data_IF_305137499079
#
_entry.id   IF_305137499079
#
_cell.length_a   1.000
_cell.length_b   1.000
_cell.length_c   1.000
_cell.angle_alpha   90.00
_cell.angle_beta   90.00
_cell.angle_gamma   90.00
#
_symmetry.space_group_name_H-M   'P 1'
#
loop_
_entity.id
_entity.type
_entity.pdbx_description
1 polymer ?
#
# COMPACT_ATOMS: atom_id res chain seq x y z
N UNK A 1 -31.09 28.55 -25.23
CA UNK A 1 -31.55 27.74 -23.79
C UNK A 1 -31.84 26.15 -23.29
N UNK A 2 -31.44 25.63 -23.99
CA UNK A 2 -30.16 24.62 -24.05
C UNK A 2 -29.68 24.69 -22.85
N UNK A 3 -29.80 23.42 -21.99
CA UNK A 3 -28.72 22.93 -21.01
C UNK A 3 -29.57 21.19 -21.59
N UNK A 4 -29.38 20.73 -22.26
CA UNK A 4 -29.36 19.35 -22.50
C UNK A 4 -27.87 18.43 -21.62
N UNK A 5 -28.54 17.97 -20.40
CA UNK A 5 -27.92 17.11 -19.99
C UNK A 5 -27.63 15.86 -20.33
N UNK A 6 -26.31 16.11 -20.95
CA UNK A 6 -25.82 14.71 -21.56
C UNK A 6 -25.37 13.45 -20.56
N UNK A 7 -26.26 12.60 -20.33
CA UNK A 7 -25.98 11.67 -19.85
C UNK A 7 -24.90 10.16 -20.36
N UNK A 8 -23.93 10.82 -20.34
CA UNK A 8 -22.85 10.23 -20.48
C UNK A 8 -22.61 8.89 -20.05
N UNK A 9 -23.34 7.75 -20.80
CA UNK A 9 -24.02 5.93 -20.16
C UNK A 9 -22.18 5.50 -20.28
N UNK A 10 -21.53 5.18 -19.79
CA UNK A 10 -20.33 4.74 -19.13
C UNK A 10 -20.70 3.10 -19.88
N UNK A 11 -20.92 2.59 -21.20
CA UNK A 11 -21.52 1.31 -21.11
C UNK A 11 -21.06 0.03 -21.55
N UNK A 12 -19.50 -0.29 -21.00
CA UNK A 12 -18.74 -1.39 -20.99
C UNK A 12 -17.90 -1.16 -19.73
N UNK A 13 -17.94 -1.85 -18.60
CA UNK A 13 -16.73 -2.27 -18.00
C UNK A 13 -16.20 -3.87 -18.01
N UNK A 14 -14.73 -4.29 -18.39
CA UNK A 14 -14.32 -5.19 -18.83
C UNK A 14 -13.18 -5.46 -17.21
N UNK A 15 -13.32 -6.22 -16.74
CA UNK A 15 -13.18 -6.37 -15.61
C UNK A 15 -11.83 -7.51 -15.88
N UNK A 16 -11.22 -7.45 -14.72
CA UNK A 16 -9.81 -8.19 -14.20
C UNK A 16 -9.47 -9.20 -15.48
N UNK A 17 -8.29 -8.28 -16.61
CA UNK A 17 -7.60 -8.98 -17.39
C UNK A 17 -6.21 -9.19 -16.75
N UNK A 18 -5.78 -9.06 -15.85
CA UNK A 18 -4.18 -8.77 -15.27
C UNK A 18 -4.05 -10.25 -14.54
N UNK A 19 -5.11 -10.96 -14.31
CA UNK A 19 -5.08 -12.32 -13.26
C UNK A 19 -4.84 -13.51 -14.40
N UNK A 20 -4.75 -13.08 -15.60
CA UNK A 20 -4.22 -14.47 -16.69
C UNK A 20 -3.26 -13.65 -17.38
N UNK A 21 -2.24 -12.70 -17.09
CA UNK A 21 -1.41 -12.48 -18.04
C UNK A 21 -0.09 -12.56 -17.34
N UNK A 22 0.95 -13.10 -18.00
CA UNK A 22 2.22 -13.37 -17.35
C UNK A 22 3.06 -12.17 -18.46
N UNK A 23 3.02 -11.51 -19.79
CA UNK A 23 3.59 -10.99 -20.34
C UNK A 23 2.78 -10.13 -21.20
N UNK A 24 3.35 -8.87 -21.84
CA UNK A 24 2.95 -8.36 -23.14
C UNK A 24 2.25 -8.88 -24.14
N UNK A 25 2.13 -10.37 -24.32
CA UNK A 25 1.18 -10.65 -25.50
C UNK A 25 -0.11 -11.39 -24.85
N UNK A 26 0.12 -11.84 -22.97
CA UNK A 26 -1.10 -12.22 -22.86
C UNK A 26 -1.50 -10.85 -21.98
N UNK A 27 -1.13 -9.84 -22.15
CA UNK A 27 -1.93 -8.43 -21.20
C UNK A 27 -3.10 -7.90 -22.53
N UNK A 28 -2.66 -7.98 -23.78
CA UNK A 28 -3.19 -7.83 -25.11
C UNK A 28 -4.17 -8.86 -25.63
N UNK A 29 -3.84 -10.10 -25.28
CA UNK A 29 -5.24 -11.28 -25.49
C UNK A 29 -6.08 -11.33 -24.05
N UNK A 30 -5.64 -10.83 -22.97
CA UNK A 30 -6.84 -11.00 -21.95
C UNK A 30 -7.75 -9.79 -22.00
N UNK A 31 -6.83 -8.77 -22.33
CA UNK A 31 -8.38 -7.78 -22.37
C UNK A 31 -8.87 -8.03 -23.68
N UNK A 32 -8.26 -8.68 -25.33
CA UNK A 32 -9.37 -8.85 -26.24
C UNK A 32 -9.76 -10.07 -25.79
N UNK A 33 -9.53 -11.13 -25.33
CA UNK A 33 -10.21 -11.83 -24.74
C UNK A 33 -11.53 -11.36 -23.59
N UNK A 34 -11.37 -10.43 -23.12
CA UNK A 34 -12.77 -9.79 -21.88
C UNK A 34 -13.56 -9.21 -22.39
N UNK A 35 -13.09 -8.28 -23.89
CA UNK A 35 -13.79 -7.59 -24.83
C UNK A 35 -14.50 -8.64 -26.01
N UNK A 36 -14.45 -9.65 -25.88
CA UNK A 36 -14.76 -11.26 -27.01
C UNK A 36 -14.49 -11.01 -28.32
N UNK A 37 -12.85 -10.25 -28.61
CA UNK A 37 -12.59 -10.27 -29.16
C UNK A 37 -11.41 -11.57 -30.11
N UNK A 38 -12.21 -11.87 -30.61
CA UNK A 38 -11.49 -13.17 -31.60
C UNK A 38 -10.12 -13.10 -32.04
N UNK A 39 -9.07 -13.58 -31.68
CA UNK A 39 -8.06 -13.79 -31.95
C UNK A 39 -7.93 -13.98 -33.57
N UNK A 40 -7.85 -12.81 -34.50
CA UNK A 40 -7.55 -13.37 -36.20
C UNK A 40 -5.97 -12.88 -36.57
N UNK A 41 -5.41 -14.07 -37.02
CA UNK A 41 -3.62 -14.20 -37.11
C UNK A 41 -3.34 -13.51 -37.86
N UNK A 42 -3.74 -12.11 -37.73
CA UNK A 42 -2.82 -11.04 -39.06
C UNK A 42 -2.65 -9.88 -38.30
N UNK A 43 -3.64 -8.97 -36.94
CA UNK A 43 -2.46 -8.27 -35.96
C UNK A 43 -2.45 -8.59 -34.64
N UNK A 44 -1.60 -7.98 -34.37
CA UNK A 44 -0.91 -8.48 -32.85
C UNK A 44 -2.18 -8.20 -31.37
N UNK A 45 -2.53 -9.05 -30.81
CA UNK A 45 -3.63 -8.69 -29.70
C UNK A 45 -3.49 -7.16 -29.20
N UNK A 46 -2.70 -6.63 -28.87
CA UNK A 46 -2.43 -5.18 -28.86
C UNK A 46 -3.44 -4.45 -29.79
N UNK A 47 -2.56 -4.51 -30.79
CA UNK A 47 -3.36 -3.93 -32.16
C UNK A 47 -5.18 -4.26 -32.33
N UNK A 48 -5.39 -5.36 -32.34
CA UNK A 48 -6.79 -5.73 -32.52
C UNK A 48 -7.77 -4.94 -31.42
N UNK A 49 -6.96 -4.85 -29.86
CA UNK A 49 -7.58 -3.61 -28.76
C UNK A 49 -8.05 -2.32 -29.20
N UNK A 50 -6.50 -1.87 -29.55
CA UNK A 50 -6.27 -0.43 -30.12
C UNK A 50 -7.15 -0.23 -31.26
N UNK A 51 -7.43 -0.91 -32.55
CA UNK A 51 -8.61 -0.59 -33.60
C UNK A 51 -9.99 -0.84 -32.67
N UNK A 52 -10.18 -1.79 -31.88
CA UNK A 52 -11.46 -2.07 -31.02
C UNK A 52 -12.03 -0.58 -30.28
N UNK A 53 -11.26 -0.15 -29.69
CA UNK A 53 -11.27 0.73 -28.66
C UNK A 53 -10.91 2.37 -29.58
N UNK A 54 -10.09 2.28 -31.00
CA UNK A 54 -10.38 3.73 -30.76
C UNK A 54 -11.45 4.82 -31.14
N UNK A 55 -12.57 4.47 -31.51
CA UNK A 55 -13.74 5.34 -31.76
C UNK A 55 -14.63 5.06 -30.98
N UNK A 56 -14.04 5.17 -29.56
CA UNK A 56 -15.24 4.09 -28.66
C UNK A 56 -14.86 5.44 -27.39
N UNK A 57 -15.95 5.05 -26.16
CA UNK A 57 -15.99 6.35 -25.48
C UNK A 57 -16.21 4.83 -23.93
N UNK A 58 -14.75 4.88 -23.14
CA UNK A 58 -15.21 3.50 -22.28
C UNK A 58 -14.09 3.59 -21.39
N UNK A 59 -13.54 3.10 -20.04
CA UNK A 59 -13.73 2.97 -18.86
C UNK A 59 -12.15 1.63 -18.93
N UNK A 60 -11.21 1.44 -18.83
CA UNK A 60 -10.55 0.62 -19.25
C UNK A 60 -9.80 0.59 -17.57
N UNK A 61 -10.51 -0.81 -16.70
CA UNK A 61 -10.56 -0.81 -15.49
C UNK A 61 -9.17 -1.77 -15.67
N UNK A 62 -8.27 -1.96 -14.50
CA UNK A 62 -6.78 -2.77 -14.93
C UNK A 62 -6.51 -2.64 -13.18
N UNK A 63 -6.68 -3.89 -12.48
CA UNK A 63 -6.20 -4.34 -11.29
C UNK A 63 -4.89 -5.18 -10.82
N UNK A 64 -4.27 -4.53 -9.81
CA UNK A 64 -2.99 -5.11 -9.53
C UNK A 64 -1.84 -5.48 -10.49
N UNK A 65 -1.77 -4.15 -11.33
CA UNK A 65 -0.81 -4.09 -12.28
C UNK A 65 0.74 -4.70 -12.03
N UNK A 66 1.39 -4.48 -10.63
CA UNK A 66 2.51 -4.31 -10.19
C UNK A 66 3.23 -5.94 -10.54
N UNK A 67 2.80 -7.05 -11.09
CA UNK A 67 3.23 -8.23 -11.35
C UNK A 67 3.60 -7.84 -12.76
N UNK A 68 3.09 -7.34 -13.37
CA UNK A 68 3.11 -6.85 -15.14
C UNK A 68 3.66 -5.33 -15.84
N UNK A 69 4.31 -4.78 -15.28
CA UNK A 69 4.60 -3.54 -15.41
C UNK A 69 5.69 -3.56 -16.71
N UNK A 70 6.44 -3.97 -16.99
CA UNK A 70 7.06 -4.26 -18.35
C UNK A 70 6.19 -4.70 -19.27
N UNK A 71 4.79 -5.03 -19.06
CA UNK A 71 3.73 -5.23 -20.24
C UNK A 71 2.73 -4.79 -20.10
N UNK A 72 2.57 -3.79 -19.08
CA UNK A 72 1.17 -3.29 -18.92
C UNK A 72 1.71 -1.43 -19.54
N UNK A 73 2.42 -1.10 -19.15
CA UNK A 73 3.40 0.30 -19.98
C UNK A 73 3.58 -0.03 -21.51
N UNK A 74 3.89 -0.68 -22.28
CA UNK A 74 3.57 -0.65 -23.53
C UNK A 74 2.37 -0.19 -24.10
N UNK A 75 1.91 -1.51 -23.51
CA UNK A 75 0.35 -1.62 -23.62
C UNK A 75 -0.70 -0.48 -23.35
N UNK A 76 -0.54 0.60 -22.44
CA UNK A 76 -1.22 1.09 -21.96
C UNK A 76 -0.72 3.01 -23.00
N UNK A 77 0.99 2.39 -23.39
CA UNK A 77 1.47 3.85 -24.14
C UNK A 77 0.18 3.53 -25.68
N UNK A 78 0.01 1.99 -26.50
CA UNK A 78 -0.18 2.18 -27.39
C UNK A 78 -2.18 2.33 -27.32
N UNK A 79 -2.64 2.31 -26.03
CA UNK A 79 -3.96 2.28 -26.30
C UNK A 79 -4.40 3.92 -26.17
N UNK A 80 -3.57 4.70 -24.85
CA UNK A 80 -3.66 6.21 -25.13
C UNK A 80 -3.41 6.70 -26.06
N UNK A 81 -2.35 6.79 -26.88
CA UNK A 81 -1.82 7.64 -28.12
C UNK A 81 -2.85 7.56 -29.03
N UNK A 82 -3.37 5.89 -29.43
CA UNK A 82 -4.39 5.69 -30.69
C UNK A 82 -5.80 5.65 -29.65
N UNK A 83 -6.17 6.27 -28.94
CA UNK A 83 -7.68 5.99 -28.54
C UNK A 83 -7.65 7.06 -27.70
N UNK A 84 -7.77 7.92 -27.82
CA UNK A 84 -8.59 9.42 -26.73
C UNK A 84 -9.42 9.64 -26.11
N UNK A 85 -10.27 8.74 -26.57
CA UNK A 85 -11.60 8.73 -25.62
C UNK A 85 -11.80 7.57 -24.65
N UNK A 86 -10.50 6.96 -24.54
CA UNK A 86 -10.89 5.68 -23.06
C UNK A 86 -9.52 6.23 -22.34
N UNK A 87 -10.20 5.78 -21.01
CA UNK A 87 -9.78 6.38 -19.84
C UNK A 87 -9.56 5.14 -19.03
N UNK A 88 -8.83 5.23 -18.07
CA UNK A 88 -7.76 3.95 -17.71
C UNK A 88 -7.61 4.52 -16.25
N UNK A 89 -8.13 3.11 -15.66
CA UNK A 89 -8.15 3.24 -13.95
C UNK A 89 -7.00 2.12 -13.77
N UNK A 90 -6.04 2.26 -12.93
CA UNK A 90 -5.83 0.94 -13.32
C UNK A 90 -5.28 0.89 -11.04
N UNK A 91 -4.99 0.06 -11.07
CA UNK A 91 -4.70 -0.32 -9.34
C UNK A 91 -3.25 -1.15 -9.26
N UNK A 92 -2.06 -0.65 -8.86
CA UNK A 92 -1.12 -0.90 -8.61
C UNK A 92 -0.11 -0.70 -7.72
N UNK A 93 0.74 -1.60 -6.73
CA UNK A 93 1.63 -1.33 -5.86
C UNK A 93 2.50 0.12 -6.04
N UNK A 94 2.49 -0.02 -7.22
CA UNK A 94 3.87 0.71 -7.72
C UNK A 94 3.52 1.72 -8.83
N UNK A 95 3.77 2.40 -9.08
CA UNK A 95 3.43 3.69 -10.56
C UNK A 95 3.85 3.16 -11.66
N UNK A 96 2.91 3.22 -12.85
CA UNK A 96 3.11 2.54 -13.97
C UNK A 96 4.43 3.30 -15.07
N UNK A 97 4.85 4.68 -14.42
CA UNK A 97 5.60 5.24 -14.97
C UNK A 97 5.47 5.29 -16.53
N UNK A 98 3.94 5.81 -16.42
CA UNK A 98 3.40 6.28 -18.47
C UNK A 98 2.92 7.40 -18.82
N UNK A 99 3.28 7.90 -19.26
CA UNK A 99 2.63 9.16 -19.67
C UNK A 99 1.58 9.69 -19.70
N UNK A 100 1.09 11.02 -18.82
CA UNK A 100 0.06 11.69 -18.44
C UNK A 100 -0.40 10.60 -16.80
N UNK A 101 0.27 9.91 -16.40
CA UNK A 101 -0.88 9.17 -15.06
C UNK A 101 -0.73 10.14 -14.34
N UNK A 102 -2.36 10.05 -13.42
CA UNK A 102 -2.11 10.67 -12.05
C UNK A 102 -1.69 9.29 -11.33
N UNK A 103 -1.64 9.50 -9.99
CA UNK A 103 -1.67 8.72 -9.14
C UNK A 103 -2.34 9.46 -8.40
N UNK A 104 -2.95 8.57 -7.94
CA UNK A 104 -4.44 8.49 -6.63
C UNK A 104 -3.69 7.54 -5.10
N UNK A 105 -2.93 7.92 -4.38
CA UNK A 105 -2.61 7.40 -3.32
C UNK A 105 -3.75 7.09 -2.24
N UNK A 106 -4.15 5.70 -2.02
CA UNK A 106 -4.89 5.45 -0.95
C UNK A 106 -4.75 5.26 0.13
N UNK A 107 -4.78 6.26 0.94
CA UNK A 107 -3.97 6.12 2.24
C UNK A 107 -5.00 4.49 3.19
N UNK A 108 -4.40 4.70 4.44
CA UNK A 108 -5.28 3.98 5.52
C UNK A 108 -6.06 4.82 5.86
N UNK A 109 -7.37 3.93 6.86
CA UNK A 109 -8.18 4.84 7.34
C UNK A 109 -7.43 5.78 8.41
N UNK A 110 -8.33 6.81 8.60
CA UNK A 110 -7.94 7.36 9.85
C UNK A 110 -8.28 7.29 10.88
N UNK A 111 -7.50 6.87 11.83
CA UNK A 111 -7.68 6.53 13.07
C UNK A 111 -8.28 7.51 14.88
N UNK A 112 -8.64 7.07 15.62
CA UNK A 112 -8.81 7.86 16.72
C UNK A 112 -8.02 8.53 17.60
N UNK A 113 -7.07 9.72 18.07
CA UNK A 113 -5.94 9.88 18.47
C UNK A 113 -5.93 9.83 19.94
N UNK A 114 -5.57 10.31 20.69
CA UNK A 114 -5.44 10.32 22.38
C UNK A 114 -6.26 11.03 23.10
N UNK A 115 -6.56 12.08 22.23
CA UNK A 115 -7.76 12.99 22.43
C UNK A 115 -8.89 12.47 22.50
N UNK A 116 -9.39 12.02 21.57
CA UNK A 116 -11.02 10.98 21.68
C UNK A 116 -11.01 10.23 23.08
N UNK A 117 -11.68 10.70 23.58
CA UNK A 117 -11.86 10.05 25.23
C UNK A 117 -13.32 9.64 25.53
N UNK A 118 -14.71 10.44 23.98
CA UNK A 118 -16.13 9.90 24.72
C UNK A 118 -16.51 8.71 23.10
N UNK A 119 -17.37 7.28 23.82
CA UNK A 119 -17.57 6.66 22.78
C UNK A 119 -18.54 6.85 21.53
N UNK A 120 -19.25 8.14 21.08
CA UNK A 120 -19.52 8.56 20.22
C UNK A 120 -18.76 9.33 19.27
N UNK A 121 -17.59 9.57 19.81
CA UNK A 121 -16.78 10.54 18.66
C UNK A 121 -16.04 9.32 18.06
N UNK A 122 -16.13 8.05 18.60
CA UNK A 122 -14.79 7.15 17.74
C UNK A 122 -15.98 7.08 16.53
N UNK A 123 -17.37 7.00 16.18
CA UNK A 123 -17.89 6.32 14.97
C UNK A 123 -17.83 7.01 14.20
N UNK A 124 -17.19 8.45 14.05
CA UNK A 124 -16.62 9.25 13.06
C UNK A 124 -15.45 8.43 12.48
N UNK A 125 -14.27 7.93 12.83
CA UNK A 125 -13.24 7.51 12.11
C UNK A 125 -13.90 6.11 11.53
N UNK A 126 -14.16 5.90 9.64
CA UNK A 126 -13.85 4.70 9.02
C UNK A 126 -13.33 3.26 10.19
N UNK A 127 -11.84 3.21 10.15
CA UNK A 127 -11.36 2.38 11.08
C UNK A 127 -11.82 1.62 12.19
N UNK A 128 -12.71 2.73 13.08
CA UNK A 128 -13.68 2.05 14.25
C UNK A 128 -15.01 1.35 13.23
N UNK A 129 -15.54 2.46 12.51
CA UNK A 129 -16.94 1.15 11.50
C UNK A 129 -16.64 0.32 11.08
N UNK A 130 -14.83 0.14 10.66
CA UNK A 130 -14.93 -1.06 9.60
C UNK A 130 -14.95 -2.49 10.81
N UNK A 131 -14.10 -1.68 11.91
CA UNK A 131 -14.12 -2.63 13.11
C UNK A 131 -15.41 -3.12 13.55
N UNK A 132 -16.35 -1.97 13.62
CA UNK A 132 -17.68 -2.72 14.73
C UNK A 132 -18.51 -3.42 13.29
N UNK A 133 -18.15 -2.95 11.89
CA UNK A 133 -19.13 -4.23 11.19
C UNK A 133 -18.64 -5.45 11.41
N UNK A 134 -17.35 -5.63 10.98
CA UNK A 134 -16.52 -6.67 10.90
C UNK A 134 -17.02 -7.47 12.60
N UNK A 135 -17.12 -6.90 13.63
CA UNK A 135 -16.97 -7.38 14.81
C UNK A 135 -18.43 -7.72 15.20
N UNK A 136 -19.33 -7.28 14.50
CA UNK A 136 -21.12 -7.09 14.72
C UNK A 136 -21.34 -8.18 13.98
N UNK A 137 -20.76 -8.58 12.75
CA UNK A 137 -21.14 -9.57 11.67
C UNK A 137 -20.56 -11.23 12.44
N UNK A 138 -19.93 -11.00 13.44
CA UNK A 138 -19.52 -12.51 14.21
C UNK A 138 -19.67 -12.69 15.52
N UNK A 139 -20.29 -11.53 16.31
CA UNK A 139 -20.91 -11.38 17.95
C UNK A 139 -21.75 -9.96 17.47
N UNK A 140 -23.22 -10.14 17.29
CA UNK A 140 -23.83 -9.36 17.22
C UNK A 140 -24.52 -8.70 18.52
N UNK A 141 -23.67 -9.02 19.76
CA UNK A 141 -24.09 -8.02 20.99
C UNK A 141 -23.05 -7.08 21.20
N UNK A 142 -21.94 -7.47 20.01
CA UNK A 142 -20.80 -6.00 20.26
C UNK A 142 -21.02 -4.51 20.16
N UNK A 143 -21.09 -3.93 21.37
CA UNK A 143 -21.14 -2.26 20.95
C UNK A 143 -19.73 -1.86 21.61
N UNK A 144 -20.15 -0.24 21.07
CA UNK A 144 -19.05 0.73 21.82
C UNK A 144 -19.56 1.07 22.85
N UNK A 145 -18.90 0.89 24.30
CA UNK A 145 -19.11 1.14 25.28
C UNK A 145 -18.21 2.21 26.12
N UNK A 146 -18.48 2.84 27.25
CA UNK A 146 -17.76 3.65 27.70
C UNK A 146 -16.60 3.06 28.38
N UNK A 147 -16.41 1.92 28.83
CA UNK A 147 -15.37 0.98 29.19
C UNK A 147 -14.44 0.44 28.04
N UNK A 148 -15.10 0.52 26.60
CA UNK A 148 -13.90 -0.38 25.69
C UNK A 148 -13.44 0.47 24.60
N UNK A 149 -13.85 1.58 24.66
CA UNK A 149 -13.78 2.81 23.40
C UNK A 149 -12.03 2.94 23.21
N UNK A 150 -11.70 3.10 24.95
CA UNK A 150 -10.23 3.66 24.41
C UNK A 150 -9.44 2.40 24.30
N UNK A 151 -10.12 0.75 24.86
CA UNK A 151 -9.12 -0.35 23.96
C UNK A 151 -9.23 -0.07 22.63
N UNK A 152 -10.65 -0.20 21.96
CA UNK A 152 -11.30 0.38 20.77
C UNK A 152 -10.02 0.90 19.64
N UNK A 153 -10.41 2.03 20.19
CA UNK A 153 -9.13 3.32 19.81
C UNK A 153 -7.70 2.93 19.71
N UNK A 154 -6.86 1.96 21.53
CA UNK A 154 -5.51 1.38 20.88
C UNK A 154 -5.45 0.27 20.08
N UNK A 155 -6.68 -0.18 19.74
CA UNK A 155 -6.62 -1.17 18.43
C UNK A 155 -6.33 -0.71 17.28
N UNK A 156 -7.39 0.10 16.74
CA UNK A 156 -7.74 0.87 15.26
C UNK A 156 -5.81 1.47 15.24
N UNK A 157 -5.26 2.27 15.99
CA UNK A 157 -4.28 3.14 16.27
C UNK A 157 -3.18 1.97 15.99
N UNK A 158 -3.10 0.74 16.66
CA UNK A 158 -1.91 -0.34 16.67
C UNK A 158 -1.95 -0.81 15.18
N UNK A 159 -3.16 -0.62 14.66
CA UNK A 159 -3.90 -1.48 13.35
C UNK A 159 -3.59 -0.41 11.89
N UNK A 160 -3.09 0.79 12.51
CA UNK A 160 -2.82 1.97 11.91
C UNK A 160 -3.46 2.19 10.48
N UNK A 161 -4.88 2.00 11.23
CA UNK A 161 -5.89 2.09 9.96
C UNK A 161 -6.10 1.37 8.69
N UNK A 162 -5.00 -0.12 8.74
CA UNK A 162 -4.93 -0.94 7.59
C UNK A 162 -6.59 -1.37 7.49
N UNK A 163 -7.56 -1.32 6.76
CA UNK A 163 -8.40 -2.23 6.60
C UNK A 163 -8.43 -3.47 6.58
N UNK A 164 -7.27 -4.26 6.23
CA UNK A 164 -7.49 -5.68 6.31
C UNK A 164 -6.77 -5.86 7.61
N UNK A 165 -6.13 -5.87 8.14
CA UNK A 165 -5.58 -5.37 9.64
C UNK A 165 -6.40 -5.52 10.73
N UNK A 166 -7.47 -4.19 10.14
CA UNK A 166 -8.50 -4.51 11.11
C UNK A 166 -9.63 -5.45 11.09
N UNK A 167 -10.18 -5.73 10.01
CA UNK A 167 -10.38 -7.23 9.58
C UNK A 167 -10.37 -8.27 10.19
N UNK A 168 -9.16 -9.01 10.22
CA UNK A 168 -8.51 -9.91 11.05
C UNK A 168 -8.51 -9.41 12.77
N UNK A 169 -8.28 -8.53 12.70
CA UNK A 169 -8.10 -8.12 14.82
C UNK A 169 -9.93 -8.62 14.54
N UNK A 170 -10.66 -7.48 14.04
CA UNK A 170 -12.31 -7.97 14.79
C UNK A 170 -12.87 -9.41 14.62
N UNK A 171 -12.43 -10.25 14.11
CA UNK A 171 -12.74 -11.71 13.82
C UNK A 171 -12.43 -12.30 15.50
N UNK A 172 -11.38 -11.53 16.16
CA UNK A 172 -10.85 -11.85 17.55
C UNK A 172 -11.63 -11.89 18.48
N UNK A 173 -12.59 -10.67 18.34
CA UNK A 173 -13.92 -10.63 19.52
C UNK A 173 -14.21 -11.65 20.42
N UNK A 174 -14.34 -12.62 19.31
CA UNK A 174 -15.31 -13.95 20.02
C UNK A 174 -14.58 -14.94 20.99
N UNK A 175 -13.20 -14.80 20.82
CA UNK A 175 -11.98 -15.11 22.20
C UNK A 175 -11.36 -14.40 23.08
N UNK A 176 -11.49 -12.94 22.67
CA UNK A 176 -10.39 -12.08 23.25
C UNK A 176 -11.09 -11.04 23.53
N UNK A 177 -10.86 -10.20 24.68
CA UNK A 177 -11.54 -8.69 24.62
C UNK A 177 -10.50 -7.35 24.18
N UNK A 178 -11.04 -6.18 23.44
CA UNK A 178 -10.23 -5.47 22.95
C UNK A 178 -9.24 -5.34 23.62
N UNK A 179 -8.92 -5.11 25.17
CA UNK A 179 -7.57 -4.90 25.51
C UNK A 179 -6.73 -5.56 25.26
N UNK A 180 -6.87 -7.13 25.47
CA UNK A 180 -6.70 -8.43 25.10
C UNK A 180 -5.77 -8.34 23.59
N UNK A 181 -6.41 -7.81 22.75
CA UNK A 181 -6.15 -7.13 21.44
C UNK A 181 -5.12 -6.89 21.62
N UNK A 182 -5.43 -5.71 21.82
CA UNK A 182 -4.67 -4.38 21.73
C UNK A 182 -3.17 -4.97 22.59
N UNK A 183 -3.05 -5.04 23.49
CA UNK A 183 -1.75 -6.07 24.21
C UNK A 183 -0.88 -6.71 23.71
N UNK A 184 -1.68 -7.76 22.67
CA UNK A 184 -1.02 -8.83 21.99
C UNK A 184 -0.70 -8.05 20.52
N UNK A 185 -1.06 -7.04 20.04
CA UNK A 185 -0.35 -6.41 19.31
C UNK A 185 0.62 -5.99 19.70
N UNK A 186 0.88 -5.55 20.96
CA UNK A 186 2.50 -4.61 21.38
C UNK A 186 3.66 -5.77 21.34
N UNK A 187 3.45 -7.25 20.81
CA UNK A 187 3.74 -8.29 21.72
C UNK A 187 4.05 -9.36 19.68
N UNK A 188 4.70 -8.77 18.78
CA UNK A 188 4.71 -9.14 17.56
C UNK A 188 3.20 -9.14 16.78
N UNK A 189 3.16 -9.17 15.41
CA UNK A 189 1.83 -9.66 14.45
C UNK A 189 1.86 -10.89 14.41
N UNK A 190 2.31 -11.66 15.08
CA UNK A 190 2.03 -13.36 15.14
C UNK A 190 0.58 -13.04 15.40
N UNK A 191 -0.44 -12.00 16.06
CA UNK A 191 -2.10 -12.15 16.41
C UNK A 191 -2.89 -12.29 15.04
N UNK A 192 -2.01 -11.99 13.59
CA UNK A 192 -2.73 -11.66 12.13
C UNK A 192 -2.26 -12.86 11.64
N UNK A 193 -1.76 -14.28 12.13
CA UNK A 193 -0.97 -15.08 11.57
C UNK A 193 -1.23 -16.65 12.05
N UNK A 194 -1.88 -16.16 13.36
CA UNK A 194 -2.65 -17.69 13.62
C UNK A 194 -3.72 -17.63 13.93
N UNK A 195 -4.44 -18.78 12.49
CA UNK A 195 -5.89 -19.58 12.44
C UNK A 195 -7.09 -18.89 11.97
N UNK A 196 -7.19 -19.70 10.68
CA UNK A 196 -8.76 -19.51 10.04
C UNK A 196 -8.68 -20.04 8.84
N UNK A 197 -8.81 -21.89 9.20
CA UNK A 197 -8.79 -22.87 8.68
C UNK A 197 -9.91 -22.86 7.00
N UNK A 198 -10.60 -21.70 7.32
CA UNK A 198 -11.84 -22.10 6.46
C UNK A 198 -11.80 -20.32 5.57
N UNK A 199 -11.13 -19.56 5.90
CA UNK A 199 -11.09 -18.58 4.81
C UNK A 199 -10.47 -18.78 3.40
N UNK A 200 -11.27 -18.12 2.20
CA UNK A 200 -10.33 -17.94 0.95
C UNK A 200 -8.94 -17.60 1.25
N UNK A 201 -7.74 -18.37 0.11
CA UNK A 201 -6.84 -18.16 0.61
C UNK A 201 -6.04 -16.82 0.13
N UNK A 202 -6.81 -15.97 0.73
CA UNK A 202 -6.52 -14.31 0.66
C UNK A 202 -5.75 -14.36 2.72
N UNK A 203 -6.34 -14.95 3.36
CA UNK A 203 -5.64 -14.65 4.62
C UNK A 203 -4.88 -15.16 5.26
N UNK A 204 -3.91 -15.57 4.93
CA UNK A 204 -2.11 -15.59 5.40
C UNK A 204 -1.78 -14.18 4.86
N UNK A 205 -2.24 -13.13 5.52
CA UNK A 205 -2.31 -12.19 4.33
C UNK A 205 -1.08 -11.09 4.15
N UNK A 206 -0.90 -11.21 5.65
CA UNK A 206 -0.44 -9.54 6.24
C UNK A 206 1.33 -9.78 5.94
N UNK A 207 1.65 -10.67 6.67
CA UNK A 207 3.16 -10.91 5.94
C UNK A 207 3.29 -11.34 4.78
N UNK A 208 2.62 -12.61 4.38
CA UNK A 208 2.97 -12.71 3.03
C UNK A 208 2.86 -11.65 1.99
N UNK A 209 1.87 -10.42 2.09
CA UNK A 209 1.88 -9.67 0.89
C UNK A 209 2.93 -8.79 1.11
N UNK A 210 4.02 -8.72 2.49
CA UNK A 210 4.70 -7.61 2.71
C UNK A 210 6.03 -8.49 1.99
N UNK A 211 6.39 -9.77 2.31
CA UNK A 211 7.11 -10.83 1.38
C UNK A 211 7.22 -10.57 0.66
N UNK A 212 5.82 -10.29 -0.18
CA UNK A 212 5.77 -10.36 -1.46
C UNK A 212 6.06 -8.36 -1.99
N UNK A 213 5.77 -7.85 -1.22
CA UNK A 213 6.09 -6.51 -1.25
C UNK A 213 8.15 -6.16 -1.52
N UNK A 214 8.34 -7.33 -0.55
CA UNK A 214 10.09 -7.26 -0.47
C UNK A 214 10.22 -7.59 -1.34
N UNK A 215 10.07 -8.77 -2.26
CA UNK A 215 10.55 -9.42 -3.34
C UNK A 215 10.17 -8.69 -4.59
N UNK A 216 9.37 -8.14 -4.40
CA UNK A 216 9.41 -6.99 -6.02
C UNK A 216 10.45 -5.47 -5.42
N UNK A 217 11.07 -6.02 -4.21
CA UNK A 217 12.39 -4.56 -4.06
C UNK A 217 13.47 -5.20 -4.91
N UNK A 218 14.12 -3.88 -5.61
CA UNK A 218 15.18 -4.22 -5.84
C UNK A 218 16.70 -4.55 -4.94
N UNK A 219 17.67 -4.83 -4.81
CA UNK A 219 18.71 -5.72 -4.31
C UNK A 219 19.22 -4.35 -2.75
N UNK A 220 18.56 -2.88 -3.70
CA UNK A 220 19.23 -1.58 -3.05
C UNK A 220 17.98 -1.09 -2.50
N UNK A 221 17.00 -1.71 -2.46
CA UNK A 221 15.40 -1.24 -2.22
C UNK A 221 15.33 -2.15 -0.78
N UNK A 222 15.61 -3.02 -0.90
CA UNK A 222 15.55 -4.01 0.39
C UNK A 222 16.82 -3.52 1.38
N UNK A 223 18.03 -3.25 0.90
CA UNK A 223 18.61 -2.76 1.80
C UNK A 223 18.53 -1.25 2.50
N UNK A 224 17.96 -0.16 1.65
CA UNK A 224 17.64 0.87 2.49
C UNK A 224 15.92 0.76 3.40
N UNK A 225 14.90 -0.20 2.89
CA UNK A 225 14.12 -0.76 3.57
C UNK A 225 14.53 -0.79 4.91
N UNK A 226 15.09 -1.93 4.60
CA UNK A 226 15.91 -3.06 5.91
C UNK A 226 16.28 -1.59 6.80
N UNK A 227 17.34 -1.03 6.06
CA UNK A 227 18.16 0.34 7.09
C UNK A 227 17.54 1.05 7.73
N UNK A 228 16.30 1.54 7.35
CA UNK A 228 15.74 2.49 7.73
C UNK A 228 14.65 2.27 8.25
N UNK A 229 14.49 0.67 8.52
CA UNK A 229 13.40 0.63 9.72
C UNK A 229 14.25 0.42 11.51
N UNK A 230 15.45 1.29 10.96
CA UNK A 230 16.03 1.86 12.43
C UNK A 230 14.84 3.18 12.99
N UNK A 231 14.15 3.94 12.46
CA UNK A 231 13.58 4.81 12.56
C UNK A 231 12.07 4.50 13.00
N UNK A 232 12.26 4.59 14.65
CA UNK A 232 11.15 4.65 15.32
C UNK A 232 9.67 5.51 14.74
N UNK A 233 10.51 6.38 13.57
CA UNK A 233 9.45 7.63 13.65
C UNK A 233 9.60 7.98 11.76
N UNK A 234 9.10 9.22 11.51
CA UNK A 234 9.39 9.63 10.34
C UNK A 234 11.21 10.43 10.34
N UNK A 235 11.69 10.42 8.76
CA UNK A 235 12.99 10.46 8.70
C UNK A 235 13.17 11.57 7.92
N UNK A 236 14.37 12.26 7.77
CA UNK A 236 14.77 13.21 6.70
C UNK A 236 15.58 12.52 5.56
N UNK A 237 16.01 13.34 4.30
CA UNK A 237 16.78 12.95 3.78
C UNK A 237 17.94 12.58 3.94
N UNK A 238 18.72 13.64 5.07
CA UNK A 238 19.94 13.56 5.35
C UNK A 238 20.18 12.50 6.45
N UNK A 239 19.07 12.01 7.39
CA UNK A 239 19.16 10.94 8.24
C UNK A 239 18.97 9.55 7.40
N UNK A 240 18.60 9.86 6.31
CA UNK A 240 18.36 8.68 5.04
C UNK A 240 19.63 8.40 4.49
N UNK A 241 20.50 9.11 4.29
CA UNK A 241 21.66 9.26 3.61
C UNK A 241 22.81 8.98 4.65
N UNK A 242 22.72 9.35 5.67
CA UNK A 242 23.61 8.85 6.81
C UNK A 242 23.61 7.59 7.61
N UNK A 243 22.11 6.95 7.35
CA UNK A 243 21.57 5.62 8.27
C UNK A 243 21.94 4.36 7.32
N UNK A 244 21.20 4.92 6.25
CA UNK A 244 20.77 3.69 5.08
C UNK A 244 22.33 3.57 3.82
N UNK A 245 22.82 4.84 3.65
CA UNK A 245 23.79 4.17 2.85
C UNK A 245 25.35 3.11 3.56
N UNK A 246 25.61 2.70 2.49
CA UNK A 246 27.21 2.02 2.89
C UNK A 246 27.10 0.75 2.15
N UNK A 247 27.64 -0.22 2.35
CA UNK A 247 27.64 -1.33 1.84
C UNK A 247 26.65 -1.49 0.54
N UNK A 248 26.84 -1.78 -0.61
CA UNK A 248 25.71 -2.59 -1.63
C UNK A 248 24.75 -1.00 -2.12
N UNK A 249 24.56 0.37 -1.41
CA UNK A 249 23.74 1.73 -1.71
C UNK A 249 24.78 2.79 -1.81
N UNK A 250 25.16 3.37 -2.42
CA UNK A 250 25.83 4.56 -2.62
C UNK A 250 24.82 5.61 -2.17
N UNK A 251 25.91 6.79 -0.84
CA UNK A 251 24.87 7.90 -0.90
C UNK A 251 24.02 8.38 -1.26
N UNK A 252 24.80 8.89 -2.35
CA UNK A 252 24.32 9.54 -3.54
C UNK A 252 22.44 9.22 -4.25
N UNK A 253 22.87 8.07 -4.19
CA UNK A 253 21.94 7.09 -4.90
C UNK A 253 20.86 6.81 -3.74
N UNK A 254 20.80 7.13 -2.63
CA UNK A 254 20.01 6.81 -1.77
C UNK A 254 18.44 7.52 -2.17
N UNK A 255 18.59 8.92 -2.48
CA UNK A 255 17.45 9.90 -2.77
C UNK A 255 16.36 9.00 -3.78
N UNK A 256 16.95 8.43 -5.01
CA UNK A 256 16.60 7.67 -5.86
C UNK A 256 15.76 6.29 -5.33
N UNK A 257 16.59 5.85 -4.50
CA UNK A 257 16.29 4.44 -3.84
C UNK A 257 14.91 5.10 -3.26
N UNK A 258 14.68 6.03 -2.34
CA UNK A 258 13.61 6.74 -1.52
C UNK A 258 12.52 6.93 -2.36
N UNK A 259 12.93 7.83 -3.92
CA UNK A 259 11.76 7.91 -4.57
C UNK A 259 10.85 6.41 -5.30
N UNK A 260 11.43 5.95 -5.30
CA UNK A 260 11.31 4.04 -5.59
C UNK A 260 10.70 3.46 -4.41
N UNK A 261 10.92 3.48 -3.76
CA UNK A 261 10.44 2.87 -2.54
C UNK A 261 8.86 3.74 -1.78
N UNK A 262 8.96 4.92 -1.72
CA UNK A 262 7.48 5.69 -2.13
C UNK A 262 6.68 5.60 -3.16
N UNK A 263 7.04 5.06 -4.33
CA UNK A 263 6.68 4.44 -5.83
C UNK A 263 6.02 3.12 -5.31
N UNK A 264 6.91 2.74 -4.46
CA UNK A 264 6.49 1.29 -4.38
C UNK A 264 5.34 1.11 -2.92
N UNK A 265 5.09 2.20 -2.46
CA UNK A 265 4.13 2.41 -1.12
C UNK A 265 5.07 1.74 0.27
N UNK A 266 6.44 1.82 0.00
CA UNK A 266 6.92 0.99 1.14
C UNK A 266 7.16 2.82 2.51
N UNK A 267 7.82 3.24 1.51
CA UNK A 267 7.73 4.85 2.55
C UNK A 267 6.33 5.68 2.17
N UNK A 268 6.15 6.65 2.38
CA UNK A 268 5.37 7.63 2.30
C UNK A 268 5.58 9.02 2.75
N UNK A 269 5.69 10.07 1.29
CA UNK A 269 6.58 11.21 2.47
C UNK A 269 5.06 12.42 2.87
N UNK A 270 5.81 12.56 4.28
CA UNK A 270 4.87 13.68 5.18
C UNK A 270 5.53 14.95 4.65
N UNK A 271 4.96 16.34 4.60
CA UNK A 271 5.29 17.71 4.76
C UNK A 271 5.30 18.29 6.12
N UNK A 272 6.52 18.32 6.59
CA UNK A 272 6.68 19.43 8.27
C UNK A 272 8.03 20.21 8.21
N UNK A 273 7.15 21.64 8.75
CA UNK A 273 7.89 22.69 8.59
C UNK A 273 8.76 23.65 7.04
N UNK A 274 8.09 23.24 6.32
CA UNK A 274 8.47 23.49 4.41
C UNK A 274 9.71 22.36 3.79
N UNK A 275 10.20 21.13 4.74
CA UNK A 275 10.70 19.82 4.86
C UNK A 275 9.93 18.72 4.42
N UNK A 276 10.68 17.44 4.05
CA UNK A 276 10.14 16.63 3.35
C UNK A 276 10.28 15.57 3.98
N UNK A 277 9.75 14.77 4.82
CA UNK A 277 10.09 14.04 6.06
C UNK A 277 9.63 12.33 5.23
N UNK A 278 9.74 11.35 5.53
CA UNK A 278 9.62 10.00 5.32
C UNK A 278 8.88 9.11 5.89
N UNK A 279 8.09 8.84 5.97
CA UNK A 279 7.35 7.78 7.33
C UNK A 279 7.23 6.29 6.47
N UNK A 280 6.94 5.62 7.28
CA UNK A 280 7.26 3.66 7.05
C UNK A 280 5.82 3.25 7.80
N UNK A 281 5.13 2.32 7.70
CA UNK A 281 3.85 1.96 8.36
C UNK A 281 4.78 0.71 9.05
N UNK A 282 4.32 0.69 10.51
CA UNK A 282 4.77 -0.22 11.80
C UNK A 282 4.91 -1.49 11.31
N UNK A 283 4.08 -2.41 10.34
CA UNK A 283 4.41 -3.41 9.50
C UNK A 283 5.35 -3.74 9.27
N UNK A 284 5.44 -2.72 7.81
CA UNK A 284 6.83 -2.90 7.09
C UNK A 284 7.54 -2.46 7.90
N UNK A 285 8.01 -1.67 8.48
CA UNK A 285 9.34 -0.87 10.11
C UNK A 285 9.43 -2.51 10.46
N UNK A 286 8.49 -3.39 11.26
CA UNK A 286 8.72 -4.26 11.94
C UNK A 286 9.02 -5.62 10.91
N UNK A 287 9.26 -5.93 9.50
CA UNK A 287 9.36 -6.67 8.35
C UNK A 287 10.57 -6.29 8.39
N UNK A 288 11.17 -4.94 8.12
CA UNK A 288 12.54 -4.68 7.83
C UNK A 288 13.11 -4.78 9.03
N UNK A 289 12.76 -4.46 10.74
CA UNK A 289 13.69 -5.26 11.46
C UNK A 289 14.62 -6.75 12.09
N UNK A 290 13.23 -7.36 11.12
CA UNK A 290 13.53 -8.78 11.25
C UNK A 290 14.68 -9.09 9.75
N UNK A 291 14.35 -8.45 8.83
CA UNK A 291 15.20 -8.39 8.04
C UNK A 291 16.83 -8.14 8.19
N UNK A 292 16.58 -6.85 8.92
CA UNK A 292 17.81 -5.71 9.56
C UNK A 292 18.78 -6.89 10.69
N UNK A 293 17.78 -7.80 11.63
CA UNK A 293 18.71 -8.59 12.16
C UNK A 293 19.34 -10.16 11.44
N UNK A 294 18.24 -10.37 10.76
CA UNK A 294 18.84 -12.08 9.73
C UNK A 294 19.95 -11.72 8.73
N UNK A 295 20.35 -9.87 7.93
CA UNK A 295 21.30 -9.61 7.68
C UNK A 295 22.62 -9.27 8.20
N UNK A 296 22.59 -9.63 9.99
CA UNK A 296 23.92 -8.75 10.72
C UNK A 296 24.09 -7.79 10.88
N UNK A 297 23.09 -7.05 10.08
CA UNK A 297 23.83 -5.23 10.20
C UNK A 297 23.62 -4.28 11.27
N UNK A 298 22.41 -4.58 11.63
CA UNK A 298 22.01 -3.85 12.86
C UNK A 298 22.59 -3.49 14.06
N UNK A 299 23.86 -3.61 13.93
CA UNK A 299 24.90 -3.15 15.20
C UNK A 299 25.48 -2.01 14.17
N UNK A 300 25.58 -2.30 12.65
CA UNK A 300 26.56 -0.76 11.84
C UNK A 300 25.30 0.19 12.23
N UNK A 301 24.15 -0.26 11.57
CA UNK A 301 22.94 0.74 11.77
C UNK A 301 22.29 1.49 12.72
N UNK A 302 22.18 0.97 13.35
CA UNK A 302 22.24 1.24 14.85
C UNK A 302 23.04 2.63 15.90
N UNK A 303 24.59 2.10 15.35
CA UNK A 303 25.57 3.33 15.36
C UNK A 303 25.21 4.71 14.60
N UNK A 304 25.27 4.29 13.58
CA UNK A 304 24.99 5.41 12.13
C UNK A 304 23.72 6.67 12.92
N UNK A 305 22.64 5.38 13.35
CA UNK A 305 21.42 6.24 13.59
C UNK A 305 21.77 7.25 15.11
N UNK A 306 22.39 6.24 16.00
CA UNK A 306 23.12 6.85 17.04
C UNK A 306 23.69 8.28 16.73
N UNK A 307 24.87 8.17 15.51
CA UNK A 307 25.36 9.21 15.51
C UNK A 307 24.87 10.22 14.75
N UNK A 308 23.78 10.12 13.99
CA UNK A 308 23.06 11.28 13.54
C UNK A 308 22.07 11.88 14.66
N UNK A 309 21.41 10.98 15.25
CA UNK A 309 20.58 11.83 16.38
C UNK A 309 21.99 12.58 17.95
N UNK A 310 22.83 12.01 17.71
CA UNK A 310 23.75 12.72 18.57
C UNK A 310 24.28 14.39 17.95
N UNK A 311 24.45 14.07 16.73
CA UNK A 311 24.45 15.75 16.07
C UNK A 311 23.47 16.38 15.93
N UNK A 312 22.17 15.83 15.58
CA UNK A 312 21.28 16.76 15.99
C UNK A 312 21.07 17.85 17.74
N UNK A 313 21.42 16.70 18.39
CA UNK A 313 21.35 17.56 19.72
C UNK A 313 22.15 18.44 19.49
N UNK A 314 23.72 18.25 19.31
CA UNK A 314 24.42 19.63 19.47
C UNK A 314 24.42 20.55 18.50
N UNK A 315 23.83 20.67 17.81
CA UNK A 315 23.27 21.49 17.07
C UNK A 315 21.89 22.07 17.38
N UNK A 316 20.97 21.57 17.98
CA UNK A 316 20.16 22.16 18.58
C UNK A 316 20.58 22.79 20.34
N UNK A 317 21.53 22.63 20.93
CA UNK A 317 22.44 23.10 21.69
C UNK A 317 23.24 24.44 21.57
N UNK A 318 23.82 24.44 20.25
CA UNK A 318 24.46 25.37 19.48
C UNK A 318 23.56 26.53 19.19
N UNK A 319 22.43 26.72 19.23
CA UNK A 319 21.30 27.67 18.73
C UNK A 319 20.45 27.80 20.24
#
# INVERSE_FOLDING_TARGET
MDTDRDQTEITSYVGRATELATSLRLLGSAVAYRLDLTDQSTPTPAQVVVDHLRDRELLLVLDNCEHLLEGVTPFLNEVLQHCPRVVVLATSRQSLATPGEQLLPVPPFDVPGEEVTLPEDLTRYDAVRLFVDRANAILPTFTITSDNSQDLARVCRKLEGLPLAIELAAVRVRALSLSQIADRLDSRLSLLTVGTRNLPSRQRTLRTMIDWSYELCSEPEQLVWTRASVFSGGFDLAAAEQVCGGDGVDRSDVLDVIGSLIDKSILFREEHDDEARYGMLEALREYGQDMLDDSGDRLRVARLHRDWCYALTLDFLSN
#
